data_IF_131521861223
#
_entry.id   IF_131521861223
#
_cell.length_a   1.000
_cell.length_b   1.000
_cell.length_c   1.000
_cell.angle_alpha   90.00
_cell.angle_beta   90.00
_cell.angle_gamma   90.00
#
_symmetry.space_group_name_H-M   'P 1'
#
loop_
_entity.id
_entity.type
_entity.pdbx_description
1 polymer ?
#
# COMPACT_ATOMS: atom_id res chain seq x y z
N UNK A 1 7.65 2.62 25.81
CA UNK A 1 5.85 2.49 25.27
C UNK A 1 6.32 1.49 24.85
N UNK A 2 5.38 0.25 24.97
CA UNK A 2 4.58 -0.95 24.33
C UNK A 2 3.96 -0.73 23.36
N UNK A 3 3.98 -1.83 22.30
CA UNK A 3 3.18 -1.81 20.96
C UNK A 3 1.83 -1.59 21.56
N UNK A 4 1.14 -2.03 22.80
CA UNK A 4 -0.14 -2.34 23.05
C UNK A 4 -0.38 -0.76 23.41
N UNK A 5 0.43 -0.08 24.31
CA UNK A 5 0.26 1.73 24.50
C UNK A 5 -0.39 2.21 23.25
N UNK A 6 0.85 2.07 22.26
CA UNK A 6 0.51 2.75 20.96
C UNK A 6 -0.84 2.85 19.77
N UNK A 7 -1.15 1.15 20.64
CA UNK A 7 -2.06 0.75 19.98
C UNK A 7 -2.97 1.47 20.50
N UNK A 8 -3.85 1.24 22.08
CA UNK A 8 -4.57 2.01 22.64
C UNK A 8 -4.45 3.72 22.66
N UNK A 9 -3.74 3.90 21.99
CA UNK A 9 -3.28 5.66 22.37
C UNK A 9 -3.81 5.85 20.24
N UNK A 10 -3.73 5.40 19.26
CA UNK A 10 -4.07 5.17 17.70
C UNK A 10 -5.64 5.35 17.77
N UNK A 11 -6.19 4.21 18.92
CA UNK A 11 -7.60 3.99 18.95
C UNK A 11 -8.62 5.11 19.87
N UNK A 12 -7.77 5.98 20.35
CA UNK A 12 -8.77 7.20 21.00
C UNK A 12 -8.97 8.04 19.63
N UNK A 13 -7.73 8.09 18.71
CA UNK A 13 -7.59 9.09 17.69
C UNK A 13 -9.15 9.19 16.78
N UNK A 14 -9.61 10.29 16.44
CA UNK A 14 -10.36 10.50 15.12
C UNK A 14 -10.06 9.65 14.24
N UNK A 15 -11.17 8.65 13.38
CA UNK A 15 -11.09 7.91 12.07
C UNK A 15 -10.04 8.83 10.79
N UNK A 16 -10.16 10.20 10.92
CA UNK A 16 -9.24 11.37 9.94
C UNK A 16 -8.13 10.87 10.51
N UNK A 17 -7.80 11.11 11.64
CA UNK A 17 -6.10 11.16 12.45
C UNK A 17 -5.50 9.78 12.25
N UNK A 18 -6.58 8.97 11.99
CA UNK A 18 -5.62 7.69 12.14
C UNK A 18 -5.51 7.32 10.59
N UNK A 19 -6.22 7.45 9.58
CA UNK A 19 -6.28 7.78 8.38
C UNK A 19 -4.71 8.90 7.98
N UNK A 20 -4.65 9.75 8.47
CA UNK A 20 -3.51 10.37 8.22
C UNK A 20 -2.12 9.72 8.63
N UNK A 21 -2.16 9.08 9.83
CA UNK A 21 -1.42 8.32 10.52
C UNK A 21 -0.71 7.16 9.07
N UNK A 22 -1.69 6.96 8.78
CA UNK A 22 -1.74 5.32 7.75
C UNK A 22 -0.90 6.40 6.15
N UNK A 23 -1.69 7.22 6.23
CA UNK A 23 -0.58 7.93 4.52
C UNK A 23 0.80 8.62 5.35
N UNK A 24 0.91 8.76 6.08
CA UNK A 24 1.93 9.56 6.81
C UNK A 24 3.03 7.87 6.50
N UNK A 25 2.69 6.65 7.40
CA UNK A 25 3.25 5.69 6.86
C UNK A 25 3.60 5.51 5.68
N UNK A 26 2.88 5.16 5.22
CA UNK A 26 3.02 4.84 3.70
C UNK A 26 3.70 5.75 2.63
N UNK A 27 3.80 7.09 3.04
CA UNK A 27 4.50 8.04 2.68
C UNK A 27 6.07 7.63 2.81
N UNK A 28 6.42 7.32 4.25
CA UNK A 28 7.80 7.16 4.91
C UNK A 28 8.39 6.06 3.65
N UNK A 29 7.40 4.83 3.74
CA UNK A 29 7.67 3.37 3.41
C UNK A 29 8.52 3.90 1.91
N UNK A 30 7.12 4.39 0.85
CA UNK A 30 7.54 5.02 -0.52
C UNK A 30 9.12 5.62 -1.10
N UNK A 31 9.24 6.57 0.48
CA UNK A 31 10.39 7.02 0.59
C UNK A 31 11.54 6.42 0.33
N UNK A 32 11.87 5.36 1.50
CA UNK A 32 12.65 4.48 2.10
C UNK A 32 12.92 3.43 0.81
N UNK A 33 11.74 2.95 0.33
CA UNK A 33 11.63 2.13 -0.93
C UNK A 33 12.28 2.73 -2.34
N UNK A 34 12.12 4.10 -2.84
CA UNK A 34 12.48 5.07 -3.58
C UNK A 34 14.17 5.27 -2.99
N UNK A 35 14.25 5.32 -2.43
CA UNK A 35 15.54 5.60 -1.64
C UNK A 35 16.67 4.12 -2.05
N UNK A 36 16.23 2.73 -1.44
CA UNK A 36 16.65 1.94 -2.32
C UNK A 36 16.91 1.30 -3.49
N UNK A 37 15.79 2.30 -4.22
CA UNK A 37 15.93 1.73 -6.06
C UNK A 37 16.90 2.98 -6.58
N UNK A 38 18.13 1.89 -6.30
CA UNK A 38 19.15 2.31 -7.15
C UNK A 38 18.43 1.22 -8.95
N UNK A 39 18.63 1.30 -9.81
CA UNK A 39 17.89 0.53 -10.37
C UNK A 39 18.73 -0.95 -10.89
N UNK A 40 18.40 -2.02 -9.65
CA UNK A 40 18.09 -3.01 -9.75
C UNK A 40 16.74 -4.06 -9.85
N UNK A 41 16.36 -4.18 -10.85
CA UNK A 41 14.95 -4.47 -10.91
C UNK A 41 14.94 -5.82 -10.61
N UNK A 42 15.44 -7.19 -9.04
CA UNK A 42 14.79 -8.49 -9.19
C UNK A 42 13.97 -8.45 -9.60
N UNK A 43 13.74 -8.36 -11.07
CA UNK A 43 12.59 -9.24 -11.80
C UNK A 43 11.69 -10.61 -10.94
N UNK A 44 12.35 -11.21 -10.56
CA UNK A 44 12.03 -12.47 -9.98
C UNK A 44 10.67 -12.51 -9.14
N UNK A 45 10.59 -11.51 -8.45
CA UNK A 45 9.93 -11.58 -7.13
C UNK A 45 8.30 -10.97 -7.61
N UNK A 46 8.55 -10.51 -8.71
CA UNK A 46 7.24 -9.29 -9.28
C UNK A 46 5.83 -10.15 -9.44
N UNK A 47 6.57 -10.95 -10.57
CA UNK A 47 4.65 -11.88 -11.11
C UNK A 47 3.90 -12.33 -9.63
N UNK A 48 4.33 -12.45 -8.66
CA UNK A 48 3.74 -13.07 -7.76
C UNK A 48 2.72 -12.14 -6.54
N UNK A 49 3.32 -10.40 -6.85
CA UNK A 49 2.29 -9.63 -5.97
C UNK A 49 1.10 -9.29 -6.76
N UNK A 50 -0.07 -8.60 -5.78
CA UNK A 50 -1.01 -8.26 -6.59
C UNK A 50 -0.89 -7.22 -7.70
N UNK A 51 -1.87 -6.96 -8.53
CA UNK A 51 -1.73 -5.98 -9.63
C UNK A 51 -1.77 -4.28 -8.83
N UNK A 52 -2.41 -4.24 -7.86
CA UNK A 52 -2.37 -3.03 -7.28
C UNK A 52 -0.99 -2.87 -6.40
N UNK A 53 -0.53 -3.51 -6.07
CA UNK A 53 1.14 -3.65 -5.51
C UNK A 53 1.87 -3.49 -6.45
N UNK A 54 1.53 -3.95 -7.38
CA UNK A 54 2.70 -3.69 -8.75
C UNK A 54 2.52 -2.54 -9.32
N UNK A 55 1.00 -1.99 -8.93
CA UNK A 55 1.17 -0.46 -9.83
C UNK A 55 1.56 0.44 -8.98
N UNK A 56 1.02 0.15 -7.45
CA UNK A 56 2.11 1.06 -6.39
C UNK A 56 3.63 1.37 -6.65
N UNK A 57 4.13 0.01 -7.23
CA UNK A 57 5.73 0.18 -7.80
C UNK A 57 6.28 0.12 -8.52
N UNK A 58 5.17 0.92 -9.51
CA UNK A 58 5.22 1.76 -11.17
C UNK A 58 5.84 0.27 -11.81
N UNK A 59 5.23 -0.65 -11.72
CA UNK A 59 5.38 -1.89 -12.51
C UNK A 59 4.61 -2.30 -13.49
N UNK A 60 3.42 -1.70 -13.21
CA UNK A 60 2.50 -2.01 -14.69
C UNK A 60 1.47 -0.54 -14.39
N UNK A 61 1.01 -0.09 -15.27
CA UNK A 61 -0.40 0.88 -15.26
C UNK A 61 -1.80 0.52 -14.81
N UNK A 62 -2.04 0.48 -14.49
CA UNK A 62 -3.91 -0.13 -14.19
C UNK A 62 -4.57 0.80 -14.74
N UNK A 63 -5.48 0.67 -16.34
CA UNK A 63 -5.83 1.34 -16.52
C UNK A 63 -7.19 2.32 -15.87
N UNK A 64 -7.28 3.77 -16.03
CA UNK A 64 -7.31 4.96 -14.86
C UNK A 64 -9.11 5.14 -14.92
N UNK A 65 -9.82 4.39 -15.91
CA UNK A 65 -10.83 4.98 -15.97
C UNK A 65 -11.59 4.98 -14.48
N UNK A 66 -11.76 3.63 -13.87
CA UNK A 66 -12.25 3.71 -12.38
C UNK A 66 -11.50 2.78 -11.41
N UNK A 67 -10.14 2.87 -10.80
CA UNK A 67 -9.45 2.26 -10.35
C UNK A 67 -10.03 1.52 -8.64
N UNK A 68 -11.21 2.25 -8.65
CA UNK A 68 -11.91 1.68 -7.07
C UNK A 68 -12.60 0.54 -7.69
N UNK A 69 -13.16 0.88 -8.65
CA UNK A 69 -14.40 -0.62 -9.22
C UNK A 69 -13.14 -1.61 -9.61
N UNK A 70 -12.06 -1.36 -10.40
CA UNK A 70 -11.51 -2.61 -11.20
C UNK A 70 -10.74 -3.14 -10.11
N UNK A 71 -10.67 -2.54 -8.47
CA UNK A 71 -9.75 -3.52 -7.62
C UNK A 71 -11.01 -3.55 -6.51
N UNK A 72 -12.19 -3.23 -6.84
CA UNK A 72 -13.26 -3.85 -5.87
C UNK A 72 -13.63 -5.25 -6.61
N UNK A 73 -13.69 -5.20 -7.92
CA UNK A 73 -13.85 -6.24 -8.55
C UNK A 73 -13.09 -7.66 -8.42
N UNK A 74 -11.43 -6.89 -8.64
CA UNK A 74 -10.73 -7.99 -7.94
C UNK A 74 -10.84 -8.74 -6.65
N UNK A 75 -10.76 -8.20 -5.72
CA UNK A 75 -11.08 -8.38 -4.04
C UNK A 75 -12.05 -9.48 -4.52
N UNK A 76 -13.37 -9.08 -5.01
CA UNK A 76 -14.34 -10.52 -5.28
C UNK A 76 -13.98 -11.36 -5.75
N UNK A 77 -13.09 -11.57 -6.42
CA UNK A 77 -13.18 -12.68 -7.39
C UNK A 77 -12.16 -13.32 -6.75
N UNK A 78 -11.00 -12.65 -6.30
CA UNK A 78 -9.53 -13.18 -5.26
C UNK A 78 -10.72 -13.98 -3.83
N UNK A 79 -11.77 -13.27 -3.26
CA UNK A 79 -12.10 -13.94 -2.20
C UNK A 79 -13.54 -14.82 -2.13
N UNK A 80 -14.26 -15.04 -3.57
CA UNK A 80 -14.92 -15.94 -3.52
C UNK A 80 -14.93 -17.01 -2.97
#
# INVERSE_FOLDING_TARGET
MTLQEMQNQAMQLSIGDRWRLVQALLGSIQQEASSLNSPQPNVNLIPNLDPWTQSLMGVIQLDTENPTESYVDYLEEKYR
#
